data_IF_478066731887
#
_entry.id   IF_478066731887
#
_cell.length_a   1.000
_cell.length_b   1.000
_cell.length_c   1.000
_cell.angle_alpha   90.00
_cell.angle_beta   90.00
_cell.angle_gamma   90.00
#
_symmetry.space_group_name_H-M   'P 1'
#
loop_
_entity.id
_entity.type
_entity.pdbx_description
1 polymer ?
#
# COMPACT_ATOMS: atom_id res chain seq x y z
N UNK A 1 -10.26 -6.83 22.24
CA UNK A 1 -10.07 -6.56 23.38
C UNK A 1 -10.81 -7.49 24.42
N UNK A 2 -10.63 -7.88 25.75
CA UNK A 2 -10.86 -9.05 26.69
C UNK A 2 -12.48 -9.16 27.09
N UNK A 3 -12.60 -10.61 27.57
CA UNK A 3 -13.94 -10.62 27.80
C UNK A 3 -14.74 -9.92 28.87
N UNK A 4 -14.02 -9.43 29.72
CA UNK A 4 -14.78 -8.41 30.63
C UNK A 4 -15.04 -7.19 30.04
N UNK A 5 -14.24 -6.86 29.40
CA UNK A 5 -14.58 -5.24 28.54
C UNK A 5 -15.93 -4.99 27.71
N UNK A 6 -16.03 -6.41 27.07
CA UNK A 6 -17.81 -5.76 26.45
C UNK A 6 -18.78 -5.93 26.96
N UNK A 7 -18.38 -7.33 28.32
CA UNK A 7 -19.58 -7.32 29.05
C UNK A 7 -19.76 -6.11 30.00
N UNK A 8 -19.37 -5.45 30.01
CA UNK A 8 -19.18 -4.32 30.53
C UNK A 8 -19.94 -3.04 29.88
N UNK A 9 -19.75 -3.01 28.17
CA UNK A 9 -19.97 -2.19 27.54
C UNK A 9 -21.52 -2.75 27.49
N UNK A 10 -22.06 -3.70 27.44
CA UNK A 10 -23.05 -4.14 26.90
C UNK A 10 -24.06 -3.83 28.04
N UNK A 11 -23.55 -4.18 29.71
CA UNK A 11 -24.36 -4.01 30.88
C UNK A 11 -24.52 -2.05 30.73
N UNK A 12 -23.86 -1.27 30.66
CA UNK A 12 -23.65 -0.16 30.47
C UNK A 12 -24.88 0.42 29.40
N UNK A 13 -25.00 -0.20 28.61
CA UNK A 13 -25.81 0.09 27.18
C UNK A 13 -26.89 -0.57 27.28
N UNK A 14 -27.05 -1.33 27.75
CA UNK A 14 -28.70 -1.88 28.82
C UNK A 14 -29.18 -1.24 29.90
N UNK A 15 -28.29 -0.19 30.70
CA UNK A 15 -28.74 0.41 31.93
C UNK A 15 -29.24 1.56 30.92
N UNK A 16 -28.50 2.62 30.00
CA UNK A 16 -29.04 3.51 29.48
C UNK A 16 -30.47 3.02 28.83
N UNK A 17 -30.31 2.03 27.90
CA UNK A 17 -31.77 1.65 27.04
C UNK A 17 -33.16 1.49 27.98
N UNK A 18 -32.83 1.10 29.22
CA UNK A 18 -33.37 0.82 30.33
C UNK A 18 -33.94 2.53 31.10
N UNK A 19 -32.88 3.21 31.40
CA UNK A 19 -33.02 4.62 31.55
C UNK A 19 -34.18 5.45 30.56
N UNK A 20 -33.57 5.59 29.44
CA UNK A 20 -34.07 5.50 28.16
C UNK A 20 -35.64 5.60 27.68
N UNK A 21 -36.02 3.92 27.99
CA UNK A 21 -37.43 3.76 28.04
C UNK A 21 -38.08 3.75 29.54
N UNK A 22 -37.71 4.29 30.45
CA UNK A 22 -38.55 5.23 31.40
C UNK A 22 -39.12 6.53 31.06
N UNK A 23 -38.32 7.14 30.13
CA UNK A 23 -38.36 8.22 29.27
C UNK A 23 -39.75 7.87 28.38
N UNK A 24 -40.03 7.38 27.75
CA UNK A 24 -40.61 7.48 26.87
C UNK A 24 -42.40 7.42 27.00
N UNK A 25 -43.46 8.04 26.77
CA UNK A 25 -45.07 8.17 27.09
C UNK A 25 -45.96 7.13 26.57
N UNK A 26 -45.99 6.28 27.73
CA UNK A 26 -47.27 5.30 27.20
C UNK A 26 -48.26 5.45 26.42
N UNK A 27 -48.95 6.88 26.64
CA UNK A 27 -49.83 6.72 26.16
C UNK A 27 -50.77 8.42 25.69
N UNK A 28 -49.55 9.43 25.60
CA UNK A 28 -50.02 10.55 25.03
C UNK A 28 -49.45 10.77 23.24
N UNK A 29 -49.93 11.68 22.83
CA UNK A 29 -49.31 11.75 21.14
C UNK A 29 -48.00 12.23 21.14
N UNK A 30 -47.33 11.72 21.46
CA UNK A 30 -45.93 11.96 21.24
C UNK A 30 -45.29 13.18 20.66
N UNK A 31 -45.74 13.47 19.85
CA UNK A 31 -45.53 14.90 18.68
C UNK A 31 -45.75 15.98 19.36
N UNK A 32 -46.39 16.13 20.43
CA UNK A 32 -46.32 17.54 21.59
C UNK A 32 -45.61 18.22 22.06
N UNK A 33 -44.69 16.94 21.97
CA UNK A 33 -43.09 16.86 23.07
C UNK A 33 -42.36 16.84 22.28
N UNK A 34 -41.65 18.02 21.45
CA UNK A 34 -40.55 17.95 20.23
C UNK A 34 -39.22 17.64 21.48
N UNK A 35 -38.95 18.35 22.69
CA UNK A 35 -37.90 17.97 23.27
C UNK A 35 -37.53 16.76 23.68
N UNK A 36 -38.82 16.23 24.11
CA UNK A 36 -38.52 14.86 24.83
C UNK A 36 -38.25 13.98 23.35
N UNK A 37 -39.10 13.85 22.19
CA UNK A 37 -38.66 13.28 20.80
C UNK A 37 -37.34 13.37 20.33
N UNK A 38 -36.89 14.65 20.32
CA UNK A 38 -35.56 14.80 20.17
C UNK A 38 -34.85 14.30 21.14
N UNK A 39 -34.27 14.08 22.49
CA UNK A 39 -33.62 13.69 23.70
C UNK A 39 -33.80 11.99 23.60
N UNK A 40 -34.40 11.53 23.02
CA UNK A 40 -34.85 9.68 22.76
C UNK A 40 -34.66 9.71 21.39
N UNK A 41 -34.46 10.62 20.20
CA UNK A 41 -33.60 10.29 18.98
C UNK A 41 -32.38 10.13 19.18
N UNK A 42 -31.98 11.15 20.09
CA UNK A 42 -30.35 11.34 19.99
C UNK A 42 -29.84 9.72 20.94
N UNK A 43 -30.70 9.97 22.05
CA UNK A 43 -30.01 8.76 23.05
C UNK A 43 -30.14 7.52 22.23
N UNK A 44 -31.30 7.52 21.65
CA UNK A 44 -31.04 5.44 21.17
C UNK A 44 -30.06 5.32 19.91
N UNK A 45 -29.48 7.07 19.28
CA UNK A 45 -28.53 6.68 18.41
C UNK A 45 -27.33 6.08 18.68
N UNK A 46 -26.97 6.50 20.05
CA UNK A 46 -26.15 6.39 20.95
C UNK A 46 -25.96 4.57 21.30
N UNK A 47 -27.19 4.18 21.38
CA UNK A 47 -27.53 2.94 22.29
C UNK A 47 -26.89 1.88 20.98
N UNK A 48 -27.69 2.38 19.58
CA UNK A 48 -27.84 1.78 18.71
C UNK A 48 -25.76 1.30 18.20
N UNK A 49 -25.38 2.52 18.75
CA UNK A 49 -23.71 2.69 18.22
C UNK A 49 -23.24 1.84 18.86
N UNK A 50 -23.45 1.62 20.27
CA UNK A 50 -23.00 0.77 21.26
C UNK A 50 -23.33 -0.87 21.16
N UNK A 51 -24.21 -1.07 20.85
CA UNK A 51 -25.26 -2.58 20.66
C UNK A 51 -24.44 -2.61 19.09
N UNK A 52 -23.93 -2.02 18.20
CA UNK A 52 -22.77 -2.03 16.66
C UNK A 52 -22.07 -2.72 17.47
N UNK A 53 -21.36 -2.46 18.33
CA UNK A 53 -19.96 -3.04 18.75
C UNK A 53 -19.52 -3.94 19.71
N UNK A 54 -21.02 -4.37 20.30
CA UNK A 54 -21.23 -5.27 21.37
C UNK A 54 -21.70 -6.66 20.38
N UNK A 55 -22.45 -6.05 19.10
CA UNK A 55 -22.68 -7.60 18.46
C UNK A 55 -21.86 -7.90 17.56
N UNK A 56 -20.39 -6.83 17.68
CA UNK A 56 -19.26 -7.71 16.90
C UNK A 56 -18.68 -8.55 18.00
N UNK A 57 -18.02 -7.74 18.88
CA UNK A 57 -17.22 -8.41 20.02
C UNK A 57 -17.85 -9.50 20.30
N UNK A 58 -18.94 -9.94 20.49
CA UNK A 58 -19.34 -11.46 21.28
C UNK A 58 -19.34 -12.62 19.93
N UNK A 59 -18.61 -13.44 20.86
CA UNK A 59 -17.99 -14.51 20.53
C UNK A 59 -19.52 -15.56 20.61
N UNK A 60 -19.66 -15.55 21.44
CA UNK A 60 -21.00 -16.19 21.99
C UNK A 60 -22.47 -16.21 21.05
N UNK A 61 -22.60 -17.55 19.83
CA UNK A 61 -23.76 -17.50 19.05
C UNK A 61 -25.03 -16.71 19.44
N UNK A 62 -25.56 -17.59 20.87
CA UNK A 62 -26.42 -17.17 20.91
C UNK A 62 -26.42 -15.59 21.54
N UNK A 63 -26.09 -15.31 22.16
CA UNK A 63 -26.02 -14.06 22.74
C UNK A 63 -26.13 -12.91 21.74
N UNK A 64 -24.98 -13.57 21.05
CA UNK A 64 -25.12 -12.58 19.64
C UNK A 64 -25.96 -12.33 18.48
N UNK A 65 -27.16 -13.16 18.59
CA UNK A 65 -28.66 -13.40 17.96
C UNK A 65 -29.54 -12.94 18.81
N UNK A 66 -29.33 -12.56 19.83
CA UNK A 66 -30.19 -11.87 20.81
C UNK A 66 -29.75 -10.46 20.75
N UNK A 67 -28.74 -10.02 20.89
CA UNK A 67 -28.11 -8.26 20.51
C UNK A 67 -28.24 -7.80 19.29
N UNK A 68 -27.91 -8.80 18.29
CA UNK A 68 -28.81 -8.52 16.69
C UNK A 68 -30.21 -8.04 16.72
N UNK A 69 -31.35 -9.04 17.37
CA UNK A 69 -32.34 -8.43 17.22
C UNK A 69 -32.59 -7.16 18.19
N UNK A 70 -32.24 -7.18 19.39
CA UNK A 70 -32.21 -6.09 19.74
C UNK A 70 -31.64 -4.62 18.74
N UNK A 71 -30.63 -4.55 18.67
CA UNK A 71 -30.10 -3.53 17.80
C UNK A 71 -30.99 -2.98 16.25
N UNK A 72 -31.78 -4.29 15.82
CA UNK A 72 -32.88 -4.45 14.77
C UNK A 72 -33.87 -3.36 15.68
N UNK A 73 -34.44 -3.73 16.65
CA UNK A 73 -35.53 -3.36 17.07
C UNK A 73 -35.08 -1.66 17.46
N UNK A 74 -33.80 -1.18 18.13
CA UNK A 74 -33.57 -0.09 18.48
C UNK A 74 -33.21 1.40 17.47
N UNK A 75 -32.67 0.49 15.93
CA UNK A 75 -33.00 1.20 14.69
C UNK A 75 -34.20 1.11 14.27
N UNK A 76 -35.43 0.39 13.97
CA UNK A 76 -36.39 0.66 13.62
C UNK A 76 -37.12 1.92 14.76
N UNK A 77 -37.07 1.93 16.50
CA UNK A 77 -37.31 2.86 16.91
C UNK A 77 -36.54 4.25 16.51
N UNK A 78 -35.41 4.06 16.08
CA UNK A 78 -34.79 5.63 15.61
C UNK A 78 -35.32 5.98 14.42
N UNK A 79 -35.76 4.99 13.22
CA UNK A 79 -37.04 5.88 12.25
C UNK A 79 -38.02 5.91 12.97
N UNK A 80 -38.64 5.46 13.73
CA UNK A 80 -40.15 5.93 14.21
C UNK A 80 -40.17 7.36 14.87
N UNK A 81 -39.21 7.58 16.10
CA UNK A 81 -38.93 8.95 16.32
C UNK A 81 -38.18 10.00 15.28
N UNK A 82 -37.81 8.99 14.37
CA UNK A 82 -37.21 10.52 13.20
C UNK A 82 -38.77 10.83 12.18
N UNK A 83 -39.26 10.02 12.40
CA UNK A 83 -40.60 10.14 11.59
C UNK A 83 -41.81 11.03 12.76
N UNK A 84 -41.51 10.76 13.91
CA UNK A 84 -42.37 11.91 15.07
C UNK A 84 -41.73 13.32 14.45
N UNK A 85 -40.36 13.35 14.50
CA UNK A 85 -39.65 14.83 14.46
C UNK A 85 -39.62 15.49 13.39
N UNK A 86 -39.83 14.91 12.31
CA UNK A 86 -40.19 15.53 11.01
C UNK A 86 -41.74 15.82 10.87
N UNK A 87 -42.80 15.25 11.63
CA UNK A 87 -43.85 15.67 12.09
C UNK A 87 -44.03 17.13 12.35
N UNK A 88 -43.39 16.54 13.67
CA UNK A 88 -43.37 17.66 14.99
C UNK A 88 -42.99 19.21 14.32
N UNK A 89 -41.71 18.93 13.94
CA UNK A 89 -40.91 20.04 13.11
C UNK A 89 -41.32 20.46 11.83
N UNK A 90 -42.21 19.56 10.94
CA UNK A 90 -43.15 19.82 9.73
C UNK A 90 -41.75 19.95 9.02
N UNK A 91 -40.38 19.24 9.04
CA UNK A 91 -39.43 19.46 8.42
C UNK A 91 -38.63 18.24 8.24
N UNK A 92 -38.04 17.79 7.12
CA UNK A 92 -36.96 16.46 6.95
C UNK A 92 -35.79 16.86 8.32
N UNK A 93 -35.44 18.35 7.74
CA UNK A 93 -34.20 18.17 8.42
C UNK A 93 -34.54 18.57 10.38
N UNK A 94 -33.94 17.74 10.96
CA UNK A 94 -34.47 18.14 12.23
C UNK A 94 -32.64 18.23 13.21
N UNK A 95 -33.21 19.26 14.14
CA UNK A 95 -32.15 20.58 14.76
C UNK A 95 -32.13 20.01 16.45
N UNK A 96 -31.47 19.01 16.57
CA UNK A 96 -30.95 18.58 17.56
C UNK A 96 -29.73 19.43 19.05
N UNK A 97 -29.72 20.30 18.33
CA UNK A 97 -28.10 21.35 18.73
C UNK A 97 -28.11 21.43 20.35
N UNK A 98 -29.60 21.86 21.06
CA UNK A 98 -29.59 21.62 22.49
C UNK A 98 -29.61 20.64 23.46
N UNK A 99 -30.32 19.39 22.71
CA UNK A 99 -30.24 18.12 22.96
C UNK A 99 -28.99 17.57 23.10
N UNK A 100 -27.88 17.76 22.66
CA UNK A 100 -26.88 17.26 22.22
C UNK A 100 -25.83 18.48 23.37
N UNK A 101 -26.00 19.21 23.41
CA UNK A 101 -25.45 20.19 24.64
C UNK A 101 -25.93 19.90 26.04
N UNK A 102 -27.50 19.63 26.19
CA UNK A 102 -27.60 18.85 27.27
C UNK A 102 -27.36 17.78 28.00
N UNK A 103 -26.95 16.63 26.89
CA UNK A 103 -26.50 15.62 26.79
C UNK A 103 -24.73 15.67 27.06
N UNK A 104 -24.41 16.62 26.61
CA UNK A 104 -22.73 16.38 27.13
C UNK A 104 -22.50 15.24 26.01
N UNK A 105 -23.26 15.48 24.60
CA UNK A 105 -22.49 14.11 23.77
C UNK A 105 -21.83 14.87 22.53
N UNK A 106 -20.62 14.61 21.89
CA UNK A 106 -20.25 15.32 20.56
C UNK A 106 -21.00 14.79 19.20
N UNK A 107 -21.20 15.92 18.17
CA UNK A 107 -21.70 15.44 17.13
C UNK A 107 -21.22 14.37 16.95
N UNK A 108 -20.03 13.82 16.77
CA UNK A 108 -19.43 12.17 16.45
C UNK A 108 -20.37 11.26 17.01
N UNK A 109 -20.31 11.24 18.25
CA UNK A 109 -21.17 10.75 18.63
C UNK A 109 -23.21 10.56 18.34
N UNK A 110 -23.15 11.29 17.83
CA UNK A 110 -24.37 11.44 16.99
C UNK A 110 -24.99 11.21 15.90
N UNK A 111 -23.90 10.97 14.99
CA UNK A 111 -23.82 9.80 13.74
C UNK A 111 -24.22 8.94 14.02
N UNK A 112 -25.38 8.04 13.43
CA UNK A 112 -25.74 6.85 13.60
C UNK A 112 -24.51 6.27 12.50
N UNK A 113 -24.10 5.31 12.79
CA UNK A 113 -23.17 4.13 12.39
C UNK A 113 -23.53 3.47 11.91
N UNK A 114 -23.65 2.79 10.72
CA UNK A 114 -24.28 1.22 9.54
C UNK A 114 -23.36 0.44 10.52
N UNK A 115 -24.19 -0.26 11.32
CA UNK A 115 -23.34 -2.22 11.90
C UNK A 115 -22.66 -3.05 10.98
N UNK A 116 -21.44 -2.76 11.24
CA UNK A 116 -20.64 -3.67 10.38
C UNK A 116 -20.89 -5.12 10.27
N UNK A 117 -22.04 -5.73 11.06
CA UNK A 117 -22.58 -6.98 10.96
C UNK A 117 -23.47 -7.19 10.17
N UNK A 118 -24.08 -5.74 9.61
CA UNK A 118 -25.26 -5.64 7.86
C UNK A 118 -24.07 -5.52 6.70
N UNK A 119 -23.35 -5.12 7.34
CA UNK A 119 -22.69 -4.66 5.56
C UNK A 119 -21.52 -6.53 5.18
N UNK A 120 -21.59 -7.15 6.64
CA UNK A 120 -20.88 -8.65 6.65
C UNK A 120 -21.61 -9.96 5.92
N UNK A 121 -22.94 -9.27 6.43
CA UNK A 121 -23.69 -10.55 5.91
C UNK A 121 -24.57 -10.17 4.61
N UNK A 122 -24.90 -8.67 4.10
CA UNK A 122 -24.85 -8.61 2.40
C UNK A 122 -23.95 -8.61 1.71
N UNK A 123 -22.80 -9.18 2.22
CA UNK A 123 -21.23 -8.81 1.56
C UNK A 123 -21.63 -9.38 -0.59
N UNK A 124 -22.07 -10.63 -0.33
CA UNK A 124 -22.43 -11.42 -1.21
C UNK A 124 -23.31 -10.60 -2.50
N UNK A 125 -24.24 -9.90 -2.25
CA UNK A 125 -25.03 -9.06 -2.71
C UNK A 125 -24.60 -7.35 -2.98
N UNK A 126 -23.37 -7.28 -1.99
CA UNK A 126 -22.75 -6.23 -2.26
C UNK A 126 -21.32 -6.14 -3.50
N UNK A 127 -21.02 -7.15 -3.30
CA UNK A 127 -19.99 -8.07 -4.69
C UNK A 127 -21.22 -7.77 -6.05
N UNK A 128 -22.20 -8.59 -5.75
CA UNK A 128 -23.13 -8.59 -6.90
C UNK A 128 -23.29 -7.43 -7.56
N UNK A 129 -24.00 -6.06 -6.57
CA UNK A 129 -24.48 -5.46 -7.20
C UNK A 129 -23.12 -4.51 -7.82
N UNK A 130 -21.83 -4.09 -6.89
CA UNK A 130 -20.75 -4.14 -7.89
C UNK A 130 -20.32 -4.70 -8.80
N UNK A 131 -20.27 -5.50 -9.27
CA UNK A 131 -19.92 -6.41 -10.50
C UNK A 131 -20.87 -5.84 -11.16
N UNK A 132 -22.08 -5.46 -11.07
CA UNK A 132 -23.15 -5.44 -11.89
C UNK A 132 -22.85 -3.36 -12.43
N UNK A 133 -22.42 -3.04 -11.82
CA UNK A 133 -22.10 -1.73 -11.62
C UNK A 133 -20.76 -1.29 -12.26
N UNK A 134 -19.79 -2.34 -12.57
CA UNK A 134 -18.86 -2.44 -12.90
C UNK A 134 -18.99 -2.73 -14.21
N UNK A 135 -19.70 -3.63 -14.41
CA UNK A 135 -20.07 -4.40 -15.92
C UNK A 135 -20.43 -3.22 -16.51
N UNK A 136 -21.66 -2.12 -15.87
CA UNK A 136 -22.45 -1.12 -17.03
C UNK A 136 -21.15 -0.02 -16.94
N UNK A 137 -21.00 0.26 -16.09
CA UNK A 137 -20.15 1.32 -16.39
C UNK A 137 -18.92 0.96 -17.76
N UNK A 138 -18.46 -0.05 -17.53
CA UNK A 138 -17.79 -0.89 -18.88
C UNK A 138 -18.25 -0.67 -19.95
N UNK A 139 -19.82 -1.38 -20.14
CA UNK A 139 -20.46 -0.80 -21.14
C UNK A 139 -20.60 0.52 -22.01
N UNK A 140 -20.96 1.52 -20.66
CA UNK A 140 -21.21 2.79 -21.19
C UNK A 140 -19.51 3.76 -21.49
N UNK A 141 -18.63 3.10 -20.88
CA UNK A 141 -16.87 3.64 -21.60
C UNK A 141 -16.58 4.62 -20.37
N UNK A 142 -17.32 4.79 -19.08
CA UNK A 142 -17.33 5.50 -18.43
C UNK A 142 -15.88 4.92 -17.20
N UNK A 143 -15.92 3.36 -17.10
CA UNK A 143 -14.50 2.76 -17.02
C UNK A 143 -13.58 2.56 -17.37
N UNK A 144 -12.33 3.22 -17.00
CA UNK A 144 -10.89 3.23 -17.83
C UNK A 144 -10.77 1.48 -17.18
N UNK A 145 -10.56 1.27 -18.29
CA UNK A 145 -9.80 -0.28 -17.61
C UNK A 145 -8.34 -0.36 -17.43
N UNK A 146 -7.90 -0.28 -15.89
CA UNK A 146 -6.57 -0.59 -15.12
C UNK A 146 -5.87 -1.19 -16.27
N UNK A 147 -5.09 -0.82 -16.96
CA UNK A 147 -4.03 -2.05 -17.71
C UNK A 147 -3.71 -3.18 -16.22
N UNK A 148 -4.14 -4.24 -16.73
CA UNK A 148 -3.44 -5.38 -15.79
C UNK A 148 -2.03 -5.22 -15.69
N UNK A 149 -1.09 -4.94 -14.83
CA UNK A 149 0.26 -4.62 -15.16
C UNK A 149 0.25 -6.46 -14.88
N UNK A 150 0.92 -7.06 -15.79
CA UNK A 150 1.98 -8.32 -15.70
C UNK A 150 3.00 -8.43 -15.04
N UNK A 151 2.65 -9.20 -13.94
CA UNK A 151 3.58 -9.60 -13.39
C UNK A 151 5.21 -9.77 -14.18
N UNK A 152 6.02 -9.05 -13.61
CA UNK A 152 6.98 -8.98 -13.68
C UNK A 152 7.54 -10.34 -13.32
N UNK A 153 8.25 -11.09 -14.52
CA UNK A 153 9.11 -12.57 -14.21
C UNK A 153 10.25 -12.78 -13.50
N UNK A 154 10.55 -13.60 -12.73
CA UNK A 154 11.49 -13.93 -11.48
C UNK A 154 12.61 -13.71 -12.68
N UNK A 155 13.18 -13.80 -14.22
CA UNK A 155 14.09 -13.41 -14.55
C UNK A 155 14.50 -12.31 -15.04
N UNK A 156 13.14 -11.26 -15.26
CA UNK A 156 13.35 -9.92 -15.63
C UNK A 156 14.19 -9.34 -14.66
N UNK A 157 12.62 -9.47 -13.21
CA UNK A 157 13.28 -9.23 -11.69
C UNK A 157 15.14 -8.92 -11.90
N UNK A 158 15.78 -10.95 -11.80
CA UNK A 158 17.03 -10.81 -11.84
C UNK A 158 17.57 -10.16 -12.36
N UNK A 159 17.24 -10.17 -13.78
CA UNK A 159 18.03 -9.29 -14.75
C UNK A 159 17.89 -7.64 -14.56
N UNK A 160 16.74 -7.15 -13.59
CA UNK A 160 16.85 -5.52 -13.29
C UNK A 160 18.21 -5.28 -12.33
N UNK A 161 17.85 -6.21 -11.01
CA UNK A 161 18.96 -6.13 -10.05
C UNK A 161 20.65 -6.50 -10.43
N UNK A 162 20.64 -7.12 -11.32
CA UNK A 162 22.48 -7.67 -12.03
C UNK A 162 22.66 -6.40 -12.70
N UNK A 163 21.85 -5.66 -13.67
CA UNK A 163 21.49 -4.13 -14.29
C UNK A 163 22.46 -3.44 -13.23
N UNK A 164 21.46 -2.86 -12.19
CA UNK A 164 21.32 -2.17 -11.20
C UNK A 164 22.68 -2.25 -10.53
N UNK A 165 22.85 -3.15 -10.48
CA UNK A 165 24.48 -4.20 -9.27
C UNK A 165 25.26 -3.23 -9.93
N UNK A 166 25.67 -3.89 -11.29
CA UNK A 166 26.83 -3.53 -12.52
C UNK A 166 26.88 -2.05 -12.43
N UNK A 167 26.01 -1.64 -12.42
CA UNK A 167 25.83 0.33 -12.92
C UNK A 167 26.63 0.65 -11.65
N UNK A 168 26.03 0.02 -10.41
CA UNK A 168 26.45 0.97 -9.22
C UNK A 168 27.88 0.67 -8.84
N UNK A 169 27.99 -0.71 -9.04
CA UNK A 169 30.02 -1.05 -9.13
C UNK A 169 30.72 -0.34 -9.68
N UNK A 170 30.12 0.11 -11.50
CA UNK A 170 30.72 1.10 -12.34
C UNK A 170 30.87 2.52 -12.08
N UNK A 171 30.28 3.03 -11.41
CA UNK A 171 30.20 3.85 -10.51
C UNK A 171 31.18 4.69 -9.43
N UNK A 172 31.62 3.14 -8.47
CA UNK A 172 32.19 2.93 -7.26
C UNK A 172 33.65 3.44 -8.04
N UNK A 173 33.69 2.22 -8.97
CA UNK A 173 35.25 1.94 -9.77
C UNK A 173 35.79 3.66 -10.70
N UNK A 174 34.90 4.33 -11.04
CA UNK A 174 35.18 5.25 -11.59
C UNK A 174 35.50 6.69 -10.75
N UNK A 175 35.02 6.46 -9.04
CA UNK A 175 35.25 7.43 -8.31
C UNK A 175 36.33 7.28 -7.66
N UNK A 176 36.38 5.96 -7.42
CA UNK A 176 38.11 5.05 -6.84
C UNK A 176 39.44 5.54 -7.78
N UNK A 177 39.14 5.51 -9.66
CA UNK A 177 39.63 5.67 -10.35
C UNK A 177 40.18 7.16 -10.35
N UNK A 178 38.91 8.15 -10.10
CA UNK A 178 39.23 9.33 -10.38
C UNK A 178 40.12 9.52 -9.45
N UNK A 179 39.95 9.50 -7.95
CA UNK A 179 40.82 9.95 -6.58
C UNK A 179 42.28 9.36 -7.44
N UNK A 180 42.44 8.25 -7.30
CA UNK A 180 43.92 7.38 -7.90
C UNK A 180 44.43 8.79 -8.81
N UNK A 181 43.76 9.31 -9.65
CA UNK A 181 44.58 9.69 -10.88
C UNK A 181 44.64 11.69 -10.33
N UNK A 182 43.96 12.13 -9.77
CA UNK A 182 44.17 13.30 -8.80
C UNK A 182 45.04 13.02 -7.91
N UNK A 183 45.32 12.33 -6.99
CA UNK A 183 46.17 11.80 -6.07
C UNK A 183 47.39 11.84 -6.76
N UNK A 184 47.96 11.11 -7.68
CA UNK A 184 48.98 11.03 -8.67
C UNK A 184 49.12 12.30 -9.44
N UNK A 185 48.35 13.09 -9.90
CA UNK A 185 48.74 14.22 -10.42
C UNK A 185 48.95 15.39 -9.49
N UNK A 186 48.66 15.44 -8.32
CA UNK A 186 48.82 16.48 -7.36
C UNK A 186 50.79 15.52 -7.23
N UNK A 187 50.85 14.30 -6.85
CA UNK A 187 51.90 13.91 -5.91
C UNK A 187 53.11 13.79 -8.05
N UNK A 188 52.99 14.15 -8.77
CA UNK A 188 53.81 14.69 -9.97
C UNK A 188 54.56 15.70 -9.62
N UNK A 189 55.86 15.99 -9.47
CA UNK A 189 56.81 17.21 -9.45
C UNK A 189 56.48 18.00 -10.92
N UNK A 190 56.81 19.33 -10.62
CA UNK A 190 56.14 19.91 -11.51
C UNK A 190 57.21 19.56 -12.63
N UNK A 191 56.39 19.37 -13.70
CA UNK A 191 57.27 19.05 -15.17
C UNK A 191 57.59 20.15 -16.17
N UNK A 192 57.97 21.15 -15.67
CA UNK A 192 58.21 22.24 -16.51
C UNK A 192 59.41 21.98 -17.35
N UNK A 193 60.28 20.96 -16.51
CA UNK A 193 61.33 21.00 -17.67
C UNK A 193 61.19 19.61 -18.85
N UNK A 194 60.08 18.69 -19.12
CA UNK A 194 59.91 18.17 -19.82
C UNK A 194 59.28 18.75 -21.38
N UNK A 195 58.30 20.12 -21.06
CA UNK A 195 57.91 20.55 -22.17
C UNK A 195 59.37 21.55 -23.04
N UNK A 196 60.11 21.95 -22.10
CA UNK A 196 61.06 22.73 -22.30
C UNK A 196 62.16 21.85 -23.00
N UNK A 197 62.41 20.68 -22.63
CA UNK A 197 63.00 19.74 -23.63
C UNK A 197 62.70 19.28 -25.18
N UNK A 198 60.95 19.10 -25.26
CA UNK A 198 60.22 18.76 -26.15
C UNK A 198 60.70 19.86 -26.97
N UNK A 199 60.52 20.77 -26.54
CA UNK A 199 60.76 22.28 -27.62
C UNK A 199 61.96 22.24 -28.20
N UNK A 200 63.22 22.11 -27.56
CA UNK A 200 64.66 21.76 -28.31
C UNK A 200 64.73 20.49 -29.11
N UNK A 201 64.07 19.33 -28.72
CA UNK A 201 64.36 18.48 -29.42
C UNK A 201 63.45 18.33 -31.09
N UNK A 202 63.17 19.30 -31.48
CA UNK A 202 62.57 19.62 -33.33
C UNK A 202 61.39 18.56 -33.33
N UNK A 203 60.67 18.69 -34.43
CA UNK A 203 59.42 18.31 -34.85
C UNK A 203 59.53 16.50 -34.98
N UNK A 204 60.50 15.90 -34.98
CA UNK A 204 60.81 14.64 -35.31
C UNK A 204 60.43 13.92 -33.49
N UNK A 205 60.98 14.84 -32.59
CA UNK A 205 61.03 14.10 -31.53
C UNK A 205 59.53 14.05 -30.77
N UNK A 206 58.73 14.96 -31.14
CA UNK A 206 57.61 15.35 -31.04
C UNK A 206 56.31 14.39 -31.24
N UNK A 207 56.54 14.17 -32.71
CA UNK A 207 55.87 13.27 -33.38
C UNK A 207 55.99 11.99 -32.74
N UNK A 208 57.53 11.69 -32.60
CA UNK A 208 57.77 10.26 -31.76
C UNK A 208 57.14 9.97 -30.40
N UNK A 209 57.28 10.58 -29.76
CA UNK A 209 56.29 10.76 -28.70
C UNK A 209 54.71 10.71 -28.57
N UNK A 210 54.18 11.34 -29.73
CA UNK A 210 52.66 11.29 -30.05
C UNK A 210 52.17 9.90 -29.97
N UNK A 211 53.25 8.90 -30.89
CA UNK A 211 53.29 7.95 -31.56
C UNK A 211 52.94 6.84 -30.41
N UNK A 212 54.19 6.44 -29.53
CA UNK A 212 54.66 6.31 -28.12
C UNK A 212 53.20 6.08 -27.43
N UNK A 213 53.33 7.43 -27.29
CA UNK A 213 51.90 7.38 -26.17
C UNK A 213 50.77 7.05 -26.61
N UNK A 214 50.62 6.89 -27.94
CA UNK A 214 49.25 6.23 -28.53
C UNK A 214 49.19 5.01 -28.42
N UNK A 215 50.74 4.16 -28.68
CA UNK A 215 50.65 2.79 -28.68
C UNK A 215 50.39 2.36 -27.50
N UNK A 216 51.02 3.25 -26.32
CA UNK A 216 51.64 2.87 -25.05
C UNK A 216 49.79 2.47 -24.19
N UNK A 217 48.91 3.58 -24.72
CA UNK A 217 47.59 3.74 -24.54
C UNK A 217 46.78 2.88 -24.81
N UNK A 218 47.36 1.83 -26.46
CA UNK A 218 46.41 0.89 -26.93
C UNK A 218 46.65 -0.51 -26.52
N UNK A 219 48.02 -0.60 -25.65
CA UNK A 219 48.92 -1.57 -25.17
C UNK A 219 47.51 -1.34 -23.50
N UNK A 220 48.09 -0.74 -22.98
CA UNK A 220 47.08 -0.84 -21.57
C UNK A 220 45.79 -0.74 -21.49
N UNK A 221 44.98 -0.26 -22.81
CA UNK A 221 43.31 -0.47 -23.24
C UNK A 221 43.45 -1.56 -23.31
N UNK A 222 44.15 -2.59 -24.06
CA UNK A 222 43.79 -3.74 -24.17
C UNK A 222 43.62 -4.68 -23.37
N UNK A 223 44.96 -4.56 -22.42
CA UNK A 223 45.29 -5.41 -21.17
C UNK A 223 43.97 -5.19 -20.19
N UNK A 224 43.60 -3.77 -20.10
CA UNK A 224 41.88 -3.76 -19.35
C UNK A 224 40.98 -4.37 -19.66
N UNK A 225 40.44 -4.11 -21.20
CA UNK A 225 39.66 -5.02 -21.62
C UNK A 225 39.67 -6.70 -21.66
N UNK A 226 41.34 -7.28 -21.48
CA UNK A 226 41.41 -8.51 -21.65
C UNK A 226 41.25 -8.86 -19.87
N UNK A 227 41.60 -8.19 -18.99
CA UNK A 227 40.53 -8.59 -17.57
C UNK A 227 39.80 -8.29 -17.29
N UNK A 228 39.06 -6.80 -17.75
CA UNK A 228 37.58 -7.01 -17.81
C UNK A 228 36.90 -8.05 -18.43
N UNK A 229 37.25 -9.03 -19.64
CA UNK A 229 36.57 -10.08 -19.45
C UNK A 229 36.63 -11.38 -19.20
N UNK A 230 38.13 -11.54 -18.13
CA UNK A 230 38.63 -12.63 -17.46
C UNK A 230 37.41 -12.48 -16.12
N UNK A 231 37.45 -10.92 -16.16
CA UNK A 231 36.75 -10.67 -14.50
C UNK A 231 35.16 -11.26 -15.15
N UNK A 232 34.20 -10.64 -16.24
CA UNK A 232 33.23 -11.23 -16.01
C UNK A 232 33.14 -12.99 -16.28
N UNK A 233 33.87 -13.51 -16.71
CA UNK A 233 34.07 -15.15 -16.70
C UNK A 233 33.97 -15.98 -15.42
N UNK A 234 34.98 -14.70 -14.41
CA UNK A 234 35.22 -15.30 -13.18
C UNK A 234 33.47 -14.91 -12.31
N UNK A 235 33.52 -14.04 -12.25
CA UNK A 235 32.41 -13.48 -12.11
C UNK A 235 30.97 -14.04 -12.54
N UNK A 236 30.80 -15.26 -13.46
CA UNK A 236 29.62 -15.38 -14.17
C UNK A 236 28.74 -14.90 -15.20
N UNK A 237 29.14 -13.81 -15.39
CA UNK A 237 28.40 -12.90 -15.90
C UNK A 237 28.30 -13.27 -17.45
N UNK A 238 29.72 -13.42 -18.12
CA UNK A 238 29.51 -14.31 -19.38
C UNK A 238 29.43 -15.77 -19.16
N UNK A 239 28.92 -16.41 -20.05
CA UNK A 239 28.66 -18.30 -19.91
C UNK A 239 30.19 -18.93 -20.61
N UNK A 240 31.00 -19.48 -19.80
CA UNK A 240 32.21 -20.12 -20.43
C UNK A 240 31.90 -20.68 -21.47
N UNK A 241 32.49 -20.85 -22.94
CA UNK A 241 31.99 -21.79 -24.01
C UNK A 241 32.32 -22.64 -23.45
N UNK A 242 30.69 -23.14 -24.26
CA UNK A 242 29.79 -24.36 -23.67
C UNK A 242 30.81 -25.58 -24.47
N UNK A 243 31.90 -26.12 -23.21
CA UNK A 243 32.43 -27.54 -23.83
C UNK A 243 31.29 -28.61 -24.21
N UNK A 244 31.43 -29.31 -25.14
CA UNK A 244 30.42 -29.91 -25.33
C UNK A 244 30.88 -31.63 -24.36
N UNK A 245 29.30 -31.56 -23.80
CA UNK A 245 29.62 -31.95 -22.45
C UNK A 245 29.65 -33.90 -23.40
N UNK A 246 30.71 -34.78 -22.48
CA UNK A 246 31.06 -35.97 -23.08
C UNK A 246 29.68 -36.44 -22.86
N UNK A 247 29.08 -36.59 -21.76
CA UNK A 247 27.71 -36.97 -21.16
C UNK A 247 26.91 -36.52 -22.06
N UNK A 248 26.45 -35.61 -22.40
CA UNK A 248 25.57 -35.14 -23.49
C UNK A 248 25.79 -35.71 -25.46
N UNK A 249 26.68 -36.35 -25.30
CA UNK A 249 27.27 -36.73 -26.35
C UNK A 249 27.22 -38.23 -26.21
N UNK A 250 27.02 -39.22 -25.80
CA UNK A 250 27.15 -40.70 -25.16
C UNK A 250 25.76 -40.69 -24.88
N UNK A 251 25.16 -39.63 -24.16
CA UNK A 251 23.41 -39.85 -24.49
C UNK A 251 22.70 -39.43 -25.72
N UNK A 252 23.21 -38.97 -26.49
CA UNK A 252 22.46 -38.80 -27.99
C UNK A 252 23.24 -40.19 -28.72
N UNK A 253 24.76 -41.03 -29.11
CA UNK A 253 24.89 -42.06 -29.20
C UNK A 253 23.91 -42.89 -28.82
N UNK A 254 23.78 -43.33 -27.43
CA UNK A 254 22.97 -44.44 -27.06
C UNK A 254 21.65 -43.93 -27.13
N UNK A 255 20.59 -42.64 -27.64
CA UNK A 255 19.13 -42.98 -28.38
C UNK A 255 19.69 -43.05 -29.82
N UNK A 256 20.89 -42.99 -30.49
CA UNK A 256 20.61 -43.08 -31.95
C UNK A 256 20.79 -45.53 -32.14
N UNK A 257 21.41 -45.65 -30.95
CA UNK A 257 21.21 -47.50 -30.92
C UNK A 257 20.02 -47.68 -30.32
N UNK A 258 18.91 -47.18 -29.96
CA UNK A 258 16.78 -47.60 -29.67
C UNK A 258 16.60 -47.31 -31.01
#
# INVERSE_FOLDING_TARGET
>A
MSHKTYNELFKKTQDILNETLQLEPVQADRRDDRDLLANLYVRYIGICNRLSICVDQVVQPQKRMLLLKLLEAALGRILELKTDLVEADLNEFTHCGDTIENLRITPIDRELIVPECFTRERQEEIEYNKRVIDEVLSKLGYLDKTPKKTPMTEQQAILIIQKHERARQGRLRQQFMKEIRTMKEKSKPVQEDAEEEAKRGGISLTAAMKIQKIWRGYIARRATRRRKIQEMLLIGMIPPLKTKSVEIEKDLENKNYR
#
